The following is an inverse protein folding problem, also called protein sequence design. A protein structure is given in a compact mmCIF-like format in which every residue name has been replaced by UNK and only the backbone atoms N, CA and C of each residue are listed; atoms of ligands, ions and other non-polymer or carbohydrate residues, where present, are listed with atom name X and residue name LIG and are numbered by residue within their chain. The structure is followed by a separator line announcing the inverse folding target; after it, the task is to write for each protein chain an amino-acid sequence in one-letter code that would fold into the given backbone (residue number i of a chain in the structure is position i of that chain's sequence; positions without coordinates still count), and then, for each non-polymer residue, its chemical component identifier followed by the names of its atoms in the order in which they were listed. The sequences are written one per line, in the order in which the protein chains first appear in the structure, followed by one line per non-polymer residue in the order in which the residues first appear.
data_IF_657035820532
#
_entry.id   IF_657035820532
#
_cell.length_a   1.000
_cell.length_b   1.000
_cell.length_c   1.000
_cell.angle_alpha   90.00
_cell.angle_beta   90.00
_cell.angle_gamma   90.00
#
_symmetry.space_group_name_H-M   'P 1'
#
loop_
_entity.id
_entity.type
_entity.pdbx_description
1 polymer ?
#
# COMPACT_ATOMS: atom_id res chain seq x y z
N UNK A 1 -14.74 -26.87 -1.63
CA UNK A 1 -14.11 -25.92 -2.25
C UNK A 1 -12.45 -25.94 -3.15
N UNK A 2 -12.74 -25.64 -3.85
CA UNK A 2 -11.67 -25.54 -5.13
C UNK A 2 -11.26 -23.97 -4.45
N UNK A 3 -9.78 -23.63 -3.96
CA UNK A 3 -9.41 -22.15 -3.93
C UNK A 3 -9.06 -21.77 -4.98
N UNK A 4 -9.58 -21.17 -5.42
CA UNK A 4 -8.41 -20.52 -7.07
C UNK A 4 -7.12 -19.84 -6.44
N UNK A 5 -6.33 -20.57 -7.01
CA UNK A 5 -4.64 -20.60 -6.87
C UNK A 5 -4.81 -19.92 -8.34
N UNK A 6 -5.03 -17.98 -7.87
CA UNK A 6 -4.47 -16.96 -8.69
C UNK A 6 -3.18 -16.63 -8.24
N UNK A 7 -3.00 -17.02 -7.28
CA UNK A 7 -1.12 -16.18 -6.98
C UNK A 7 -0.22 -16.76 -8.00
N UNK A 8 -0.60 -17.50 -8.79
CA UNK A 8 0.17 -17.09 -10.21
C UNK A 8 0.57 -16.23 -11.17
N UNK A 9 -0.89 -15.72 -11.28
CA UNK A 9 -0.89 -14.46 -12.23
C UNK A 9 0.06 -13.33 -11.58
N UNK A 10 0.01 -12.83 -12.65
CA UNK A 10 0.98 -11.36 -12.28
C UNK A 10 -0.02 -10.03 -12.19
N UNK A 11 -1.35 -10.20 -12.47
CA UNK A 11 -1.93 -9.09 -12.57
C UNK A 11 -3.61 -9.30 -11.64
N UNK A 12 -3.28 -8.64 -10.32
CA UNK A 12 -4.54 -8.84 -9.68
C UNK A 12 -5.78 -7.27 -9.07
N UNK A 13 -5.73 -7.12 -9.79
CA UNK A 13 -6.17 -5.50 -10.39
C UNK A 13 -4.90 -4.27 -9.88
N UNK A 14 -5.06 -3.79 -8.65
CA UNK A 14 -3.73 -2.80 -7.82
C UNK A 14 -3.16 -3.53 -7.49
N UNK A 15 -2.82 -5.23 -7.17
CA UNK A 15 -2.54 -6.04 -6.41
C UNK A 15 -1.25 -6.57 -7.35
N UNK A 16 -0.33 -6.08 -7.37
CA UNK A 16 0.41 -7.45 -8.13
C UNK A 16 1.28 -8.19 -7.22
N UNK A 17 2.40 -8.98 -8.10
CA UNK A 17 3.17 -10.21 -7.93
C UNK A 17 4.21 -9.66 -8.71
N UNK A 18 5.66 -9.33 -8.30
CA UNK A 18 6.27 -9.09 -9.69
C UNK A 18 6.86 -10.86 -10.53
N UNK A 19 7.25 -10.94 -11.28
CA UNK A 19 7.17 -13.04 -11.53
C UNK A 19 8.79 -13.35 -10.74
N UNK A 20 9.75 -12.62 -10.11
CA UNK A 20 10.50 -12.87 -9.83
C UNK A 20 9.71 -13.09 -8.14
N UNK A 21 9.22 -12.32 -7.81
CA UNK A 21 8.66 -12.51 -6.32
C UNK A 21 7.70 -14.39 -6.19
N UNK A 22 7.47 -14.53 -7.52
CA UNK A 22 6.41 -15.83 -7.95
C UNK A 22 6.89 -16.95 -7.46
N UNK A 23 8.16 -16.77 -7.85
CA UNK A 23 9.59 -17.85 -7.88
C UNK A 23 9.41 -18.09 -6.23
N UNK A 24 9.84 -17.28 -5.47
CA UNK A 24 10.05 -16.96 -3.90
C UNK A 24 9.10 -17.24 -3.40
N UNK A 25 7.83 -17.22 -3.84
CA UNK A 25 6.11 -17.66 -2.66
C UNK A 25 6.41 -18.80 -2.10
N UNK A 26 7.23 -20.28 -2.59
CA UNK A 26 7.56 -21.20 -2.07
C UNK A 26 7.99 -21.38 -0.91
N UNK A 27 8.82 -20.07 -0.36
CA UNK A 27 9.75 -19.51 0.97
C UNK A 27 8.50 -18.77 1.36
N UNK A 28 7.95 -18.42 1.60
CA UNK A 28 6.71 -17.43 2.20
C UNK A 28 6.00 -18.55 3.61
N UNK A 29 6.07 -18.02 4.64
CA UNK A 29 4.47 -19.00 5.71
C UNK A 29 3.22 -18.96 5.36
N UNK A 30 2.64 -19.68 5.69
CA UNK A 30 1.20 -19.84 5.21
C UNK A 30 0.46 -18.38 5.70
N UNK A 31 0.61 -17.78 6.97
CA UNK A 31 0.33 -16.38 6.81
C UNK A 31 0.57 -15.50 6.30
N UNK A 32 1.93 -15.28 5.50
CA UNK A 32 2.07 -14.48 4.70
C UNK A 32 1.43 -14.53 3.21
N UNK A 33 1.02 -15.79 3.05
CA UNK A 33 0.28 -16.21 1.81
C UNK A 33 -1.26 -16.23 2.08
N UNK A 34 -1.58 -16.24 3.27
CA UNK A 34 -3.15 -15.56 3.57
C UNK A 34 -2.96 -13.81 3.65
N UNK A 35 -2.25 -13.26 4.08
CA UNK A 35 -2.39 -11.68 3.74
C UNK A 35 -1.85 -11.16 2.34
N UNK A 36 -1.10 -12.04 1.33
CA UNK A 36 -1.03 -11.91 -0.25
C UNK A 36 -2.63 -12.11 -0.50
N UNK A 37 -3.18 -13.00 0.02
CA UNK A 37 -4.72 -13.33 -0.43
C UNK A 37 -5.47 -12.32 -0.24
N UNK A 38 -5.41 -11.78 1.13
CA UNK A 38 -6.47 -10.88 1.60
C UNK A 38 -5.97 -9.51 0.67
N UNK A 39 -4.56 -9.08 0.33
CA UNK A 39 -4.09 -8.43 -0.12
C UNK A 39 -4.90 -8.40 -2.06
N UNK A 40 -5.01 -9.32 -2.53
CA UNK A 40 -5.81 -9.62 -3.82
C UNK A 40 -7.32 -9.38 -3.59
N UNK A 41 -7.97 -9.76 -2.63
CA UNK A 41 -9.06 -9.45 -2.23
C UNK A 41 -9.70 -8.01 -2.09
N UNK A 42 -8.95 -7.72 -1.14
CA UNK A 42 -9.35 -6.01 -0.60
C UNK A 42 -8.99 -5.13 -1.74
N UNK A 43 -8.06 -5.46 -2.39
CA UNK A 43 -7.33 -4.20 -3.42
C UNK A 43 -7.81 -4.80 -4.88
N UNK A 44 -8.99 -5.92 -5.12
CA UNK A 44 -9.73 -5.56 -6.33
C UNK A 44 -10.40 -4.88 -7.26
N UNK A 45 -10.80 -3.87 -6.13
CA UNK A 45 -11.45 -2.90 -6.52
C UNK A 45 -10.98 -1.30 -6.59
N UNK A 46 -9.51 -1.12 -6.28
CA UNK A 46 -8.87 -0.24 -6.41
C UNK A 46 -8.40 -0.23 -7.75
N UNK A 47 -8.09 1.45 -8.32
CA UNK A 47 -7.68 1.39 -9.57
C UNK A 47 -6.94 2.49 -9.80
N UNK A 48 -6.83 3.35 -8.51
CA UNK A 48 -5.69 4.58 -8.07
C UNK A 48 -4.79 4.51 -8.09
N UNK A 49 -4.15 3.28 -7.47
CA UNK A 49 -2.89 2.91 -7.27
C UNK A 49 -2.75 1.60 -7.48
N UNK A 50 -1.70 1.22 -7.77
CA UNK A 50 -0.89 -0.29 -7.44
C UNK A 50 0.24 -0.49 -6.47
N UNK A 51 -0.11 -2.30 -5.31
CA UNK A 51 1.07 -2.70 -4.69
C UNK A 51 1.46 -3.72 -5.30
N UNK A 52 2.41 -3.18 -5.87
CA UNK A 52 3.71 -4.87 -5.94
C UNK A 52 4.04 -5.10 -5.01
N UNK A 53 4.53 -6.90 -5.13
CA UNK A 53 4.89 -7.40 -3.92
C UNK A 53 6.47 -7.40 -5.12
N UNK A 54 7.60 -7.27 -4.98
CA UNK A 54 9.13 -6.74 -5.23
C UNK A 54 10.12 -8.16 -5.32
N UNK A 55 10.79 -8.14 -5.91
CA UNK A 55 11.82 -9.69 -6.02
C UNK A 55 11.81 -10.08 -4.83
N UNK A 56 12.63 -8.69 -3.66
CA UNK A 56 12.65 -9.02 -2.43
C UNK A 56 11.59 -9.36 -1.29
N UNK A 57 10.50 -9.63 -1.66
CA UNK A 57 9.06 -10.38 -0.73
C UNK A 57 8.55 -8.25 0.01
N UNK A 58 9.33 -7.35 -0.98
CA UNK A 58 8.90 -5.86 -0.17
C UNK A 58 7.95 -5.22 -0.64
N UNK A 59 6.85 -4.46 -0.17
CA UNK A 59 5.94 -3.72 -1.03
C UNK A 59 6.43 -2.76 -1.45
N UNK A 60 6.10 -2.73 -2.32
CA UNK A 60 6.08 -1.53 -3.20
C UNK A 60 4.80 -0.81 -3.87
N UNK A 61 4.57 0.86 -3.58
CA UNK A 61 3.08 1.41 -3.76
C UNK A 61 3.62 2.42 -5.01
N UNK A 62 2.94 2.18 -6.40
CA UNK A 62 2.71 3.22 -7.80
C UNK A 62 1.34 3.87 -7.46
N UNK A 63 1.72 4.79 -8.65
CA UNK A 63 -0.05 5.24 -9.12
C UNK A 63 0.84 5.58 -10.77
N UNK A 64 -0.48 6.04 -11.01
CA UNK A 64 -0.45 6.25 -12.93
C UNK A 64 0.17 7.91 -12.99
N UNK A 65 0.87 7.95 -12.05
CA UNK A 65 1.94 9.16 -12.26
C UNK A 65 3.51 8.70 -11.42
N UNK A 66 3.99 9.85 -11.33
CA UNK A 66 4.99 9.71 -10.96
C UNK A 66 5.77 9.22 -9.37
N UNK A 67 4.65 9.37 -8.63
CA UNK A 67 4.73 8.77 -7.17
C UNK A 67 4.97 7.32 -7.25
N UNK A 68 6.46 6.68 -6.48
CA UNK A 68 6.47 5.33 -6.08
C UNK A 68 6.82 5.39 -4.49
N UNK A 69 6.37 4.76 -4.24
CA UNK A 69 6.71 4.66 -2.27
C UNK A 69 7.25 2.79 -2.21
N UNK A 70 8.18 2.93 -1.24
CA UNK A 70 8.72 2.03 -0.97
C UNK A 70 8.80 1.69 0.92
N UNK A 71 9.11 0.39 1.61
CA UNK A 71 9.22 0.65 3.05
C UNK A 71 9.82 1.32 3.60
N UNK A 72 9.61 2.00 4.41
CA UNK A 72 8.72 1.60 5.74
C UNK A 72 7.07 2.13 4.94
N UNK A 73 6.01 1.60 6.00
CA UNK A 73 4.84 1.93 5.91
C UNK A 73 4.08 2.40 6.93
N UNK A 74 5.39 3.45 7.86
CA UNK A 74 4.73 3.45 9.18
C UNK A 74 3.69 4.94 9.43
N UNK A 75 2.88 4.27 10.22
CA UNK A 75 1.93 5.18 10.67
C UNK A 75 2.24 6.16 11.85
N UNK A 76 2.20 7.42 11.89
CA UNK A 76 2.28 8.37 13.22
C UNK A 76 0.98 8.77 13.63
N UNK A 77 1.15 8.41 15.42
CA UNK A 77 -0.18 8.96 15.94
C UNK A 77 -0.86 10.15 15.70
N UNK A 78 -1.55 10.46 15.02
CA UNK A 78 -2.40 11.69 14.31
C UNK A 78 -2.38 12.60 15.51
N UNK A 79 -2.20 13.92 15.83
CA UNK A 79 -2.78 14.82 16.78
C UNK A 79 -3.95 15.59 16.24
N UNK A 80 -4.18 15.88 14.95
CA UNK A 80 -5.03 16.35 14.15
C UNK A 80 -5.69 15.56 13.11
N UNK A 81 -6.53 16.26 12.49
CA UNK A 81 -7.71 15.45 11.30
C UNK A 81 -6.54 15.09 9.88
N UNK A 82 -5.24 14.74 10.30
CA UNK A 82 -4.04 14.47 9.37
C UNK A 82 -3.35 12.86 9.72
N UNK A 83 -3.18 11.99 8.84
CA UNK A 83 -2.68 10.66 9.28
C UNK A 83 -1.22 11.05 8.50
N UNK A 84 -0.38 11.03 9.11
CA UNK A 84 0.99 11.13 8.59
C UNK A 84 1.83 9.41 8.65
N UNK A 85 2.15 9.23 7.52
CA UNK A 85 2.76 8.13 7.33
C UNK A 85 3.91 8.31 6.68
N UNK A 86 5.01 7.65 7.59
CA UNK A 86 6.67 7.00 7.10
C UNK A 86 6.38 6.45 6.06
N UNK A 87 7.44 6.39 5.15
CA UNK A 87 7.59 5.89 3.98
C UNK A 87 8.85 6.40 3.19
N UNK A 88 9.74 5.41 2.24
CA UNK A 88 10.71 6.00 1.63
C UNK A 88 10.20 6.24 -0.36
N UNK A 89 10.98 7.52 -0.40
CA UNK A 89 11.02 7.76 -2.06
C UNK A 89 11.72 7.01 -2.76
N UNK A 90 10.74 5.82 -3.38
CA UNK A 90 11.75 5.18 -4.81
C UNK A 90 10.89 5.60 -6.28
N UNK A 91 10.53 7.07 -6.72
CA UNK A 91 9.59 7.76 -7.51
C UNK A 91 10.95 8.49 -7.74
N UNK A 92 10.75 8.72 -9.31
CA UNK A 92 11.46 9.78 -10.21
C UNK A 92 12.33 11.07 -9.33
N UNK A 93 13.79 11.30 -9.68
CA UNK A 93 14.44 11.93 -9.11
C UNK A 93 14.34 13.73 -9.27
N UNK A 94 14.10 13.88 -10.11
CA UNK A 94 13.15 14.66 -11.13
C UNK A 94 11.65 15.43 -10.18
N UNK A 95 11.15 14.32 -9.72
CA UNK A 95 10.11 14.73 -9.72
C UNK A 95 9.44 15.41 -8.19
N UNK A 96 8.99 16.46 -7.90
CA UNK A 96 8.86 17.12 -6.52
C UNK A 96 10.61 17.10 -5.88
N UNK A 97 11.51 17.31 -6.44
CA UNK A 97 12.83 17.63 -6.24
C UNK A 97 13.30 16.59 -5.24
N UNK A 98 13.01 15.41 -4.88
CA UNK A 98 12.90 14.59 -3.99
C UNK A 98 14.29 13.19 -4.65
N UNK A 99 15.01 12.64 -3.79
CA UNK A 99 16.06 12.05 -4.46
C UNK A 99 15.51 10.52 -4.11
N UNK A 100 15.53 9.80 -4.87
CA UNK A 100 15.35 8.56 -4.55
C UNK A 100 15.69 7.87 -3.41
N UNK A 101 15.27 6.70 -2.54
CA UNK A 101 15.89 6.16 -1.27
C UNK A 101 15.39 7.03 0.15
N UNK A 102 15.06 8.23 -0.28
CA UNK A 102 15.02 9.48 0.76
C UNK A 102 13.76 9.71 1.71
N UNK A 103 13.65 9.20 2.80
CA UNK A 103 12.38 9.31 4.22
C UNK A 103 11.81 9.80 3.59
N UNK A 104 10.66 10.08 3.27
CA UNK A 104 9.31 10.66 2.66
C UNK A 104 7.98 10.64 3.92
N UNK A 105 7.04 11.19 4.27
CA UNK A 105 5.98 11.47 4.68
C UNK A 105 4.50 11.69 4.25
N UNK A 106 3.97 10.61 3.46
CA UNK A 106 2.36 10.84 3.05
C UNK A 106 1.80 11.44 4.10
N UNK A 107 0.90 12.90 4.01
CA UNK A 107 0.00 13.75 4.79
C UNK A 107 -1.22 12.99 3.76
N UNK A 108 -2.27 12.51 4.87
CA UNK A 108 -3.39 12.23 4.51
C UNK A 108 -4.29 12.71 5.20
N UNK A 109 -4.94 13.85 4.50
CA UNK A 109 -5.90 14.45 5.55
C UNK A 109 -7.52 13.78 5.39
N UNK A 110 -8.06 14.05 7.27
CA UNK A 110 -9.46 13.20 7.04
C UNK A 110 -10.16 14.41 7.26
N UNK A 111 -11.79 14.21 7.29
CA UNK A 111 -12.89 15.06 8.10
C UNK A 111 -12.77 15.17 9.17
N UNK A 112 -12.00 14.24 10.06
CA UNK A 112 -12.27 14.42 11.35
C UNK A 112 -10.92 13.95 11.74
N UNK A 113 -10.53 14.75 13.43
CA UNK A 113 -9.24 13.81 13.79
C UNK A 113 -9.84 12.35 14.30
N UNK A 114 -10.97 12.24 14.85
CA UNK A 114 -11.47 10.63 14.84
C UNK A 114 -11.34 9.80 13.50
N UNK A 115 -11.69 10.17 12.62
CA UNK A 115 -11.18 9.49 11.10
C UNK A 115 -9.88 8.88 10.98
N UNK A 116 -9.08 9.87 11.37
CA UNK A 116 -7.44 9.70 10.92
C UNK A 116 -7.23 8.86 12.61
N UNK A 117 -7.33 8.86 13.71
CA UNK A 117 -6.79 8.13 14.51
C UNK A 117 -7.87 6.45 14.36
N UNK A 118 -8.85 6.18 13.85
CA UNK A 118 -9.54 5.03 13.31
C UNK A 118 -8.37 4.61 12.57
N UNK A 119 -8.34 5.59 11.16
CA UNK A 119 -6.94 5.07 10.50
C UNK A 119 -5.87 4.53 10.83
N UNK A 120 -5.09 4.93 11.79
CA UNK A 120 -3.79 4.86 12.35
C UNK A 120 -4.07 3.59 13.02
N UNK A 121 -5.40 3.30 13.91
CA UNK A 121 -5.66 2.04 14.21
C UNK A 121 -5.31 0.71 13.65
N UNK A 122 -6.19 0.90 12.71
CA UNK A 122 -5.85 0.06 11.13
C UNK A 122 -4.82 -0.41 11.20
N UNK A 123 -3.55 0.62 10.64
CA UNK A 123 -2.71 0.50 10.07
C UNK A 123 -1.88 -0.19 10.88
N UNK A 124 -1.80 0.17 12.52
CA UNK A 124 -1.01 -0.59 13.65
C UNK A 124 -0.97 -1.59 13.52
N UNK A 125 -2.67 -2.25 13.94
CA UNK A 125 -2.97 -3.61 13.77
C UNK A 125 -2.51 -4.09 12.13
N UNK A 126 -2.32 -4.38 11.60
CA UNK A 126 -1.21 -4.58 10.30
C UNK A 126 0.23 -4.57 10.92
N UNK A 127 0.50 -5.52 11.77
CA UNK A 127 1.77 -5.66 12.02
C UNK A 127 3.23 -6.12 11.21
N UNK A 128 2.59 -6.32 10.09
CA UNK A 128 3.64 -6.71 8.89
C UNK A 128 3.55 -5.30 7.75
N UNK A 129 4.68 -5.24 7.10
CA UNK A 129 4.89 -4.19 6.48
C UNK A 129 4.16 -4.32 5.01
N UNK A 130 3.84 -5.47 4.72
CA UNK A 130 3.11 -5.68 3.70
C UNK A 130 1.23 -5.04 4.07
N UNK A 131 1.17 -5.57 5.41
CA UNK A 131 -0.06 -5.23 5.91
C UNK A 131 -0.75 -3.64 5.94
N UNK A 132 1.06 -2.95 6.29
CA UNK A 132 0.91 -1.81 6.49
C UNK A 132 1.02 -1.37 5.06
N UNK A 133 1.09 -1.67 4.18
CA UNK A 133 1.02 -1.19 2.71
C UNK A 133 -0.58 -1.56 1.99
N UNK A 134 -0.86 -2.43 2.08
CA UNK A 134 -2.28 -2.80 1.79
C UNK A 134 -3.27 -1.45 2.68
N UNK A 135 -3.17 -1.19 3.87
CA UNK A 135 -3.83 -0.53 4.48
C UNK A 135 -3.40 0.75 3.86
N UNK A 136 -2.03 1.51 3.84
CA UNK A 136 -1.64 2.55 2.91
C UNK A 136 -2.40 2.91 1.90
N UNK A 137 -2.69 2.03 0.59
CA UNK A 137 -3.36 1.88 -0.37
C UNK A 137 -5.05 1.98 -0.19
N UNK A 138 -5.73 1.28 0.69
CA UNK A 138 -7.11 1.33 0.49
C UNK A 138 -7.55 2.81 1.71
N UNK A 139 -6.27 3.49 2.46
CA UNK A 139 -6.42 5.08 2.93
C UNK A 139 -6.43 5.47 1.48
N UNK A 140 -5.15 6.02 0.82
CA UNK A 140 -4.96 6.95 -0.32
C UNK A 140 -6.23 6.96 -1.54
N UNK A 141 -6.69 5.71 -1.40
CA UNK A 141 -7.69 5.66 -2.30
C UNK A 141 -9.06 6.24 -2.13
N UNK A 142 -9.13 5.69 -0.85
CA UNK A 142 -10.59 6.40 -0.40
C UNK A 142 -10.57 8.00 -0.37
N UNK A 143 -9.32 8.70 -0.04
CA UNK A 143 -9.38 9.86 -0.17
C UNK A 143 -9.46 10.68 -2.15
N UNK A 144 -8.50 10.07 -3.01
CA UNK A 144 -8.85 9.93 -4.29
C UNK A 144 -10.51 9.76 -4.51
N UNK A 145 -11.01 8.89 -4.05
CA UNK A 145 -12.75 8.82 -4.43
C UNK A 145 -13.28 9.61 -3.49
N UNK A 146 -13.08 10.72 -2.66
CA UNK A 146 -13.78 12.00 -2.19
C UNK A 146 -13.44 12.89 -2.79
N UNK A 147 -11.54 13.07 -3.18
CA UNK A 147 -12.02 14.43 -4.43
C UNK A 147 -12.37 14.48 -5.77
N UNK A 148 -12.82 12.96 -6.08
CA UNK A 148 -13.29 12.99 -7.30
C UNK A 148 -15.08 13.02 -7.64
N UNK A 149 -15.76 12.42 -6.48
CA UNK A 149 -17.30 12.70 -5.80
C UNK A 149 -17.05 14.31 -5.71
N UNK A 150 -16.41 15.29 -5.46
CA UNK A 150 -16.67 16.73 -5.02
C UNK A 150 -17.02 17.67 -6.24
N UNK A 151 -17.06 17.27 -7.14
CA UNK A 151 -17.74 17.88 -8.49
C UNK A 151 -19.10 17.31 -8.38
#
# INVERSE_FOLDING_TARGET
MQISNNLTSPHFGSFKISPKAQKKLHTLTPQDLSLLRKAEEELAGITTRTLELTEDLEPRITDNGPDVFVKLFHPVKPKTNELNITTIWDGSPIVNFRRKGQRFCLRVPFDSNEEALEAYKTMKEAKTPLGQAIETVKILDRQMAKIIRKD
#
